data_IF_501491187488
#
_entry.id   IF_501491187488
#
_cell.length_a   1.000
_cell.length_b   1.000
_cell.length_c   1.000
_cell.angle_alpha   90.00
_cell.angle_beta   90.00
_cell.angle_gamma   90.00
#
_symmetry.space_group_name_H-M   'P 1'
#
loop_
_entity.id
_entity.type
_entity.pdbx_description
1 polymer ?
#
# COMPACT_ATOMS: atom_id res chain seq x y z
N UNK A 1 0.43 47.70 5.42
CA UNK A 1 -0.85 47.21 5.45
C UNK A 1 -0.36 45.50 4.71
N UNK A 2 -0.47 44.83 5.11
CA UNK A 2 -0.14 43.47 4.98
C UNK A 2 -1.17 42.54 4.11
N UNK A 3 -1.12 42.03 3.12
CA UNK A 3 -2.20 41.48 2.12
C UNK A 3 -2.17 40.34 3.12
N UNK A 4 -3.40 39.88 3.01
CA UNK A 4 -4.10 38.96 3.65
C UNK A 4 -3.61 37.64 2.53
N UNK A 5 -3.08 37.06 2.85
CA UNK A 5 -2.57 35.30 2.34
C UNK A 5 -4.42 35.01 1.75
N UNK A 6 -4.32 34.70 0.33
CA UNK A 6 -5.44 33.94 -0.29
C UNK A 6 -5.88 32.87 0.26
N UNK A 7 -7.10 32.56 0.76
CA UNK A 7 -7.05 31.09 1.11
C UNK A 7 -7.04 30.30 0.38
N UNK A 8 -6.79 29.03 0.73
CA UNK A 8 -6.82 27.85 -0.34
C UNK A 8 -7.70 27.73 -1.54
N UNK A 9 -7.84 26.80 -2.56
CA UNK A 9 -9.22 26.92 -2.90
C UNK A 9 -9.74 25.64 -2.25
N UNK A 10 -11.57 25.84 -2.23
CA UNK A 10 -11.88 24.75 -1.69
C UNK A 10 -11.20 23.32 -2.44
N UNK A 11 -11.03 21.98 -1.72
CA UNK A 11 -10.81 20.83 -2.20
C UNK A 11 -11.90 20.29 -2.97
N UNK A 12 -12.19 20.00 -3.87
CA UNK A 12 -13.32 18.87 -4.11
C UNK A 12 -13.20 17.52 -3.59
N UNK A 13 -14.27 17.35 -2.60
CA UNK A 13 -14.40 15.89 -2.17
C UNK A 13 -14.08 15.07 -2.88
N UNK A 14 -14.84 14.91 -3.57
CA UNK A 14 -14.73 13.80 -5.35
C UNK A 14 -13.58 13.48 -5.57
N UNK A 15 -12.53 14.56 -4.96
CA UNK A 15 -10.71 13.88 -5.12
C UNK A 15 -9.83 13.12 -4.15
N UNK A 16 -10.58 12.93 -2.55
CA UNK A 16 -10.35 12.70 -1.40
C UNK A 16 -11.05 11.19 -0.97
N UNK A 17 -10.20 10.76 -0.50
CA UNK A 17 -10.34 9.25 0.18
C UNK A 17 -11.63 9.45 1.17
N UNK A 18 -12.09 9.03 1.41
CA UNK A 18 -13.40 9.03 2.24
C UNK A 18 -12.91 7.73 3.77
N UNK A 19 -13.41 8.22 4.77
CA UNK A 19 -12.95 7.20 6.20
C UNK A 19 -14.03 7.48 6.72
N UNK A 20 -14.46 6.61 7.42
CA UNK A 20 -15.03 6.19 7.85
C UNK A 20 -14.65 4.83 9.46
N UNK A 21 -14.82 5.42 10.66
CA UNK A 21 -13.94 4.75 11.71
C UNK A 21 -15.17 4.45 12.79
N UNK A 22 -15.40 3.10 13.13
CA UNK A 22 -16.31 2.55 13.83
C UNK A 22 -15.82 1.72 15.03
N UNK A 23 -16.40 1.34 16.68
CA UNK A 23 -15.55 0.93 17.58
C UNK A 23 -16.29 -0.20 17.23
N UNK A 24 -15.75 -1.12 17.58
CA UNK A 24 -16.81 -2.92 17.12
C UNK A 24 -15.22 -3.68 17.44
N UNK A 25 -15.86 -4.70 18.25
CA UNK A 25 -14.89 -5.81 18.89
C UNK A 25 -14.78 -6.45 17.35
N UNK A 26 -13.61 -7.60 17.62
CA UNK A 26 -13.80 -8.44 16.30
C UNK A 26 -14.53 -9.12 15.76
N UNK A 27 -15.69 -9.49 16.15
CA UNK A 27 -16.58 -9.96 16.11
C UNK A 27 -17.50 -9.09 14.91
N UNK A 28 -17.54 -7.43 15.56
CA UNK A 28 -18.40 -6.80 15.04
C UNK A 28 -17.53 -6.85 13.21
N UNK A 29 -16.29 -6.83 13.68
CA UNK A 29 -15.14 -6.46 12.56
C UNK A 29 -15.78 -7.94 11.39
N UNK A 30 -15.40 -8.98 11.95
CA UNK A 30 -16.19 -9.99 10.79
C UNK A 30 -17.42 -9.99 10.78
N UNK A 31 -18.95 -8.88 11.39
CA UNK A 31 -19.91 -8.95 10.69
C UNK A 31 -19.84 -8.20 9.56
N UNK A 32 -19.28 -6.83 9.62
CA UNK A 32 -18.93 -5.96 8.61
C UNK A 32 -18.18 -6.23 7.64
N UNK A 33 -17.02 -7.25 7.55
CA UNK A 33 -16.56 -8.05 6.53
C UNK A 33 -17.08 -9.00 5.72
N UNK A 34 -18.29 -9.71 6.46
CA UNK A 34 -19.16 -10.60 5.92
C UNK A 34 -20.62 -9.71 5.41
N UNK A 35 -20.53 -8.36 5.88
CA UNK A 35 -22.02 -7.67 5.15
C UNK A 35 -21.29 -7.02 4.17
N UNK A 36 -19.81 -6.68 3.63
CA UNK A 36 -19.14 -6.33 2.54
C UNK A 36 -19.30 -7.35 1.03
N UNK A 37 -19.27 -8.83 2.07
CA UNK A 37 -18.72 -9.81 0.87
C UNK A 37 -17.81 -9.73 -0.04
N UNK A 38 -18.12 -10.28 -0.93
CA UNK A 38 -16.93 -10.10 -2.19
C UNK A 38 -16.54 -8.93 -2.87
N UNK A 39 -16.98 -7.18 -2.64
CA UNK A 39 -16.63 -6.58 -2.87
C UNK A 39 -15.44 -6.05 -2.13
N UNK A 40 -13.91 -5.18 -2.89
CA UNK A 40 -12.75 -4.99 -2.80
C UNK A 40 -13.13 -3.78 -2.15
N UNK A 41 -14.34 -2.90 -1.75
CA UNK A 41 -14.55 -1.76 -1.54
C UNK A 41 -15.77 -1.09 -0.62
N UNK A 42 -16.01 -1.09 0.46
CA UNK A 42 -14.61 -0.17 1.24
C UNK A 42 -13.86 -1.45 1.52
N UNK A 43 -12.56 -0.81 1.54
CA UNK A 43 -11.46 -1.39 2.14
C UNK A 43 -11.20 -1.34 4.03
N UNK A 44 -11.18 -2.66 4.48
CA UNK A 44 -11.55 -2.38 6.03
C UNK A 44 -10.07 -2.56 6.64
N UNK A 45 -9.50 -1.83 7.15
CA UNK A 45 -8.33 -2.23 8.47
C UNK A 45 -9.26 -2.27 10.02
N UNK A 46 -8.48 -3.19 10.69
CA UNK A 46 -9.03 -3.49 12.40
C UNK A 46 -7.82 -3.04 12.92
N UNK A 47 -7.73 -2.19 14.37
CA UNK A 47 -7.44 -2.42 14.92
C UNK A 47 -7.58 -1.84 16.80
N UNK A 48 -7.40 -3.18 17.28
CA UNK A 48 -7.54 -3.43 18.86
C UNK A 48 -9.18 -2.54 19.17
N UNK A 49 -10.02 -2.96 18.56
CA UNK A 49 -11.45 -2.56 18.74
C UNK A 49 -12.15 -0.96 17.99
N UNK A 50 -10.83 -0.81 17.04
CA UNK A 50 -11.38 0.21 15.83
C UNK A 50 -11.19 -0.11 14.22
N UNK A 51 -12.26 -0.24 13.84
CA UNK A 51 -12.28 -0.64 12.28
C UNK A 51 -12.54 0.57 11.74
N UNK A 52 -11.56 1.02 10.53
CA UNK A 52 -11.38 2.13 9.43
C UNK A 52 -11.76 1.44 7.95
N UNK A 53 -13.07 2.11 7.46
CA UNK A 53 -13.71 1.93 6.28
C UNK A 53 -13.00 2.78 5.45
N UNK A 54 -12.61 2.40 3.82
CA UNK A 54 -11.75 3.36 3.27
C UNK A 54 -12.47 3.22 1.74
N UNK A 55 -12.83 4.05 1.81
CA UNK A 55 -13.20 4.60 0.33
C UNK A 55 -12.30 5.09 -0.28
N UNK A 56 -12.01 4.71 -1.86
CA UNK A 56 -10.39 5.15 -2.77
C UNK A 56 -11.10 6.11 -3.66
N UNK A 57 -10.31 7.33 -3.46
CA UNK A 57 -10.66 8.17 -4.57
C UNK A 57 -10.22 8.03 -5.97
N UNK A 58 -10.55 8.20 -7.10
CA UNK A 58 -10.02 7.88 -8.31
C UNK A 58 -8.48 8.26 -8.83
N UNK A 59 -8.13 8.80 -7.63
CA UNK A 59 -6.67 9.31 -8.05
C UNK A 59 -6.28 8.29 -7.23
N UNK A 60 -6.46 8.19 -5.99
CA UNK A 60 -5.75 6.92 -5.36
C UNK A 60 -5.74 5.54 -6.26
N UNK A 61 -7.06 5.86 -7.01
CA UNK A 61 -7.08 3.57 -7.50
C UNK A 61 -5.92 4.26 -8.68
N UNK A 62 -6.07 5.36 -9.15
CA UNK A 62 -5.11 5.85 -10.54
C UNK A 62 -3.54 5.56 -10.00
N UNK A 63 -3.15 5.78 -8.88
CA UNK A 63 -1.62 5.80 -8.58
C UNK A 63 -1.54 4.39 -8.39
N UNK A 64 -2.18 3.75 -7.50
CA UNK A 64 -2.17 2.25 -7.27
C UNK A 64 -2.03 1.41 -8.44
N UNK A 65 -2.72 1.43 -9.43
CA UNK A 65 -2.99 0.89 -10.77
C UNK A 65 -1.44 1.37 -11.30
N UNK A 66 -1.17 2.51 -11.39
CA UNK A 66 0.14 2.74 -12.32
C UNK A 66 1.09 1.88 -11.44
N UNK A 67 1.14 1.84 -9.87
CA UNK A 67 2.53 1.80 -9.79
C UNK A 67 2.52 0.31 -9.81
N UNK A 68 1.38 -0.24 -9.64
CA UNK A 68 1.34 -2.07 -9.50
C UNK A 68 2.11 -2.17 -10.73
N UNK A 69 1.40 -1.78 -11.98
CA UNK A 69 1.34 -2.00 -13.52
C UNK A 69 3.19 -1.78 -13.39
N UNK A 70 4.24 -0.65 -13.49
CA UNK A 70 5.13 -0.52 -13.65
C UNK A 70 6.25 -1.38 -12.61
N UNK A 71 5.61 -1.93 -11.26
CA UNK A 71 6.46 -2.72 -10.75
C UNK A 71 6.74 -4.22 -11.24
N UNK A 72 5.18 -4.62 -11.75
CA UNK A 72 5.40 -5.76 -12.66
C UNK A 72 5.78 -5.49 -13.63
N UNK A 73 5.81 -4.73 -14.30
CA UNK A 73 6.30 -4.55 -15.78
C UNK A 73 7.74 -4.84 -15.85
N UNK A 74 8.71 -3.97 -14.33
CA UNK A 74 10.08 -4.21 -13.88
C UNK A 74 10.48 -5.83 -13.39
N UNK A 75 9.66 -6.42 -12.54
CA UNK A 75 9.93 -7.69 -12.61
C UNK A 75 9.97 -8.78 -13.68
N UNK A 76 9.09 -8.26 -14.89
CA UNK A 76 9.42 -9.10 -16.01
C UNK A 76 10.27 -8.72 -16.57
N UNK A 77 10.89 -7.62 -16.27
CA UNK A 77 11.99 -7.65 -17.44
C UNK A 77 13.49 -7.68 -16.71
N UNK A 78 13.22 -7.56 -15.22
CA UNK A 78 14.55 -7.97 -14.84
C UNK A 78 14.57 -9.32 -13.84
N UNK A 79 13.82 -10.40 -14.84
CA UNK A 79 13.34 -11.54 -14.39
C UNK A 79 13.16 -12.10 -13.22
N UNK A 80 12.68 -10.80 -12.02
CA UNK A 80 12.50 -11.11 -10.82
C UNK A 80 10.83 -11.72 -10.44
N UNK A 81 10.88 -12.99 -9.90
CA UNK A 81 9.27 -13.73 -9.93
C UNK A 81 8.87 -12.61 -8.65
N UNK A 82 7.83 -12.34 -9.02
CA UNK A 82 7.21 -11.64 -7.82
C UNK A 82 5.23 -11.95 -8.49
N UNK A 83 4.56 -12.47 -7.62
CA UNK A 83 3.23 -12.44 -7.44
C UNK A 83 2.46 -11.36 -6.85
N UNK A 84 1.65 -10.85 -7.25
CA UNK A 84 0.51 -10.11 -6.93
C UNK A 84 -0.67 -10.49 -6.53
N UNK A 85 -1.15 -9.83 -5.26
CA UNK A 85 -2.55 -10.47 -4.45
C UNK A 85 -3.93 -9.66 -4.67
N UNK A 86 -3.32 -8.11 -4.84
CA UNK A 86 -4.34 -7.32 -4.49
C UNK A 86 -4.12 -6.64 -3.23
N UNK A 87 -5.52 -6.37 -2.89
CA UNK A 87 -5.72 -6.38 -1.68
C UNK A 87 -6.17 -7.80 -0.94
N UNK A 88 -5.52 -8.23 -0.95
CA UNK A 88 -5.61 -9.27 0.15
C UNK A 88 -6.16 -8.74 1.41
N UNK A 89 -7.26 -9.71 2.15
CA UNK A 89 -7.66 -9.80 3.18
C UNK A 89 -6.35 -10.61 4.25
N UNK A 90 -5.61 -10.19 5.31
CA UNK A 90 -4.22 -10.50 6.14
C UNK A 90 -5.47 -9.97 7.44
N UNK A 91 -5.44 -11.82 8.41
CA UNK A 91 -6.30 -11.31 9.74
C UNK A 91 -5.22 -11.77 10.53
N UNK A 92 -5.53 -11.66 11.74
CA UNK A 92 -5.07 -12.33 12.92
C UNK A 92 -5.86 -11.99 14.12
N UNK A 93 -6.37 -12.66 14.71
CA UNK A 93 -7.35 -12.47 15.34
C UNK A 93 -6.77 -12.27 17.34
N UNK A 94 -5.57 -13.16 17.31
CA UNK A 94 -5.05 -13.15 18.34
C UNK A 94 -4.67 -11.96 18.78
N UNK A 95 -4.26 -11.26 17.46
CA UNK A 95 -3.30 -10.11 18.13
C UNK A 95 -4.65 -8.62 17.58
N UNK A 96 -5.24 -9.33 17.00
CA UNK A 96 -6.90 -8.12 17.29
C UNK A 96 -6.07 -7.60 16.25
N UNK A 97 -6.13 -7.89 15.12
CA UNK A 97 -5.53 -7.12 13.58
C UNK A 97 -6.19 -7.26 12.46
N UNK A 98 -7.06 -6.73 11.53
CA UNK A 98 -6.73 -7.18 10.08
C UNK A 98 -6.34 -5.63 9.06
N UNK A 99 -5.90 -5.84 8.03
CA UNK A 99 -5.62 -4.90 7.32
C UNK A 99 -5.63 -5.80 5.69
N UNK A 100 -6.30 -4.45 4.89
CA UNK A 100 -6.40 -5.05 3.31
C UNK A 100 -5.23 -3.91 2.11
N UNK A 101 -4.31 -4.60 1.97
CA UNK A 101 -3.37 -3.63 1.72
C UNK A 101 -3.81 -3.32 0.18
N UNK A 102 -3.43 -1.89 -0.32
CA UNK A 102 -3.47 -1.24 -1.46
C UNK A 102 -3.24 -2.53 -2.77
N UNK A 103 -1.91 -2.83 -2.61
CA UNK A 103 -1.08 -4.04 -3.25
C UNK A 103 -0.43 -4.67 -2.45
N UNK A 104 -0.12 -5.74 -2.31
CA UNK A 104 0.87 -6.81 -2.08
C UNK A 104 1.82 -7.69 -2.63
N UNK A 105 2.42 -7.99 -2.48
CA UNK A 105 3.29 -9.02 -3.39
C UNK A 105 3.97 -10.41 -2.33
N UNK A 106 4.35 -11.34 -2.71
CA UNK A 106 5.23 -12.13 -2.43
C UNK A 106 6.52 -12.48 -3.67
N UNK A 107 7.65 -12.28 -3.27
CA UNK A 107 8.96 -12.33 -4.34
C UNK A 107 9.57 -13.90 -3.92
N UNK A 108 9.61 -14.85 -5.05
CA UNK A 108 10.18 -15.42 -5.71
C UNK A 108 9.79 -16.54 -4.77
N UNK A 109 8.50 -16.70 -4.51
CA UNK A 109 7.63 -17.61 -3.91
C UNK A 109 5.89 -17.35 -4.28
N UNK A 110 5.60 -18.02 -4.39
CA UNK A 110 3.67 -18.43 -4.50
C UNK A 110 3.25 -18.60 -3.16
N UNK A 111 2.08 -18.00 -2.71
CA UNK A 111 1.52 -18.43 -1.28
C UNK A 111 0.68 -19.80 -0.99
N UNK A 112 1.18 -20.78 -0.53
CA UNK A 112 0.39 -21.94 0.03
C UNK A 112 -0.66 -22.35 0.83
N UNK A 113 -0.50 -21.32 2.01
CA UNK A 113 -1.29 -21.66 3.20
C UNK A 113 -1.58 -20.38 3.55
N UNK A 114 -2.94 -20.21 4.45
CA UNK A 114 -3.61 -18.85 4.63
C UNK A 114 -2.89 -18.36 5.84
N UNK A 115 -1.99 -19.08 6.36
CA UNK A 115 -0.86 -18.55 7.32
C UNK A 115 -0.22 -17.76 6.90
N UNK A 116 0.27 -17.69 5.34
CA UNK A 116 1.83 -17.12 4.96
C UNK A 116 1.27 -15.77 5.05
N UNK A 117 2.21 -14.55 4.77
CA UNK A 117 1.83 -13.15 4.72
C UNK A 117 2.72 -12.95 3.46
N UNK A 118 1.97 -11.75 2.55
CA UNK A 118 2.88 -11.18 1.71
C UNK A 118 4.23 -10.67 2.36
N UNK A 119 5.52 -10.95 1.22
CA UNK A 119 6.38 -10.10 1.66
C UNK A 119 6.60 -8.59 1.61
N UNK A 120 5.64 -8.17 0.55
CA UNK A 120 5.42 -6.63 0.35
C UNK A 120 4.13 -6.04 1.11
N UNK A 121 4.02 -5.36 1.49
CA UNK A 121 2.63 -4.44 1.27
C UNK A 121 2.98 -2.87 1.09
N UNK A 122 1.83 -2.33 0.09
CA UNK A 122 1.89 -1.31 -0.35
C UNK A 122 0.61 -0.25 -0.68
N UNK A 123 0.88 0.44 0.62
CA UNK A 123 -0.01 1.78 0.83
C UNK A 123 -0.17 3.12 -0.27
N UNK A 124 -0.83 3.27 -1.10
CA UNK A 124 -1.05 4.72 -1.17
C UNK A 124 -1.59 5.58 -0.63
N UNK A 125 -1.19 6.67 -0.22
CA UNK A 125 -1.63 7.87 0.51
C UNK A 125 -2.19 9.04 -0.13
N UNK A 126 -3.01 8.83 -0.44
CA UNK A 126 -3.79 10.19 -1.01
C UNK A 126 -4.18 11.22 -0.10
N UNK A 127 -5.02 10.82 1.05
CA UNK A 127 -5.35 11.31 2.06
C UNK A 127 -5.05 10.57 3.37
N UNK A 128 -4.57 11.13 4.50
CA UNK A 128 -4.21 10.31 5.57
C UNK A 128 -5.31 9.97 6.12
N UNK A 129 -5.19 8.63 6.34
CA UNK A 129 -6.47 7.61 7.63
C UNK A 129 -5.89 7.96 8.85
N UNK A 130 -6.95 7.39 10.02
CA UNK A 130 -6.89 7.34 10.95
C UNK A 130 -6.04 6.63 11.93
N UNK A 131 -5.90 5.18 11.06
CA UNK A 131 -5.06 3.79 11.71
C UNK A 131 -3.84 4.13 11.63
N UNK A 132 -2.93 3.29 12.45
CA UNK A 132 -1.46 3.41 12.04
C UNK A 132 -1.23 2.05 11.21
N UNK A 133 -1.16 2.31 10.43
CA UNK A 133 -1.06 0.73 9.59
C UNK A 133 0.41 0.26 9.93
N UNK A 134 1.41 1.25 10.50
CA UNK A 134 2.83 0.42 10.58
C UNK A 134 1.91 -0.69 12.16
N UNK A 135 1.31 -0.38 13.06
CA UNK A 135 1.16 -1.19 13.93
C UNK A 135 -0.15 -2.67 13.37
N UNK A 136 -0.55 -1.83 12.51
CA UNK A 136 -1.58 -3.33 11.55
C UNK A 136 -0.76 -4.19 11.69
N UNK A 137 -0.19 -3.60 10.28
CA UNK A 137 0.98 -4.81 9.59
C UNK A 137 2.38 -5.10 10.33
N UNK A 138 2.82 -4.82 11.88
CA UNK A 138 4.19 -5.15 12.14
C UNK A 138 3.58 -6.84 12.92
N UNK A 139 2.07 -6.88 13.67
CA UNK A 139 2.04 -8.04 14.11
C UNK A 139 1.19 -9.22 13.21
N UNK A 140 1.04 -8.58 11.99
CA UNK A 140 0.56 -9.63 10.60
C UNK A 140 1.82 -9.62 10.00
N UNK A 141 3.64 -9.50 10.38
CA UNK A 141 4.15 -9.84 10.15
C UNK A 141 5.00 -9.66 8.85
N UNK A 142 4.09 -8.65 8.01
CA UNK A 142 4.64 -8.16 6.75
C UNK A 142 5.74 -7.66 6.91
N UNK A 143 6.82 -8.64 6.02
CA UNK A 143 8.58 -7.75 6.09
C UNK A 143 8.23 -6.52 5.70
N UNK A 144 7.92 -5.93 4.51
CA UNK A 144 8.42 -4.16 4.18
C UNK A 144 6.78 -4.04 4.14
N UNK A 145 6.49 -2.92 4.59
CA UNK A 145 5.72 -1.73 4.00
C UNK A 145 6.13 -0.29 3.46
N UNK A 146 5.65 -0.15 2.05
CA UNK A 146 6.08 0.85 1.72
C UNK A 146 4.43 1.76 0.97
N UNK A 147 4.73 3.13 1.08
CA UNK A 147 3.95 4.20 1.34
C UNK A 147 4.43 4.95 0.34
N UNK A 148 3.66 5.50 -0.81
CA UNK A 148 3.44 6.28 -1.93
C UNK A 148 2.67 7.44 -1.54
N UNK A 149 3.48 8.21 -1.53
CA UNK A 149 2.85 9.64 -0.90
C UNK A 149 3.37 10.44 -1.80
N UNK A 150 2.67 11.11 -2.70
CA UNK A 150 2.56 12.19 -3.39
C UNK A 150 3.78 12.34 -4.10
N UNK A 151 4.25 11.67 -5.03
CA UNK A 151 5.39 11.30 -5.86
C UNK A 151 6.80 10.63 -5.14
N UNK A 152 6.58 10.29 -3.76
CA UNK A 152 7.59 9.82 -3.01
C UNK A 152 7.62 8.53 -2.50
N UNK A 153 7.89 7.20 -2.61
CA UNK A 153 8.08 6.27 -1.60
C UNK A 153 8.63 6.36 -0.15
N UNK A 154 8.50 5.47 0.48
CA UNK A 154 9.17 5.60 1.82
C UNK A 154 8.95 3.73 1.97
N UNK A 155 10.14 3.63 2.75
CA UNK A 155 9.77 2.38 3.37
C UNK A 155 10.19 1.73 4.74
N UNK A 156 9.72 0.78 4.76
CA UNK A 156 9.73 0.68 6.18
C UNK A 156 9.82 -0.97 5.81
N UNK A 157 11.27 -1.82 7.00
CA UNK A 157 11.15 -2.91 7.34
C UNK A 157 10.91 -3.30 8.97
N UNK A 158 10.31 -4.75 8.85
CA UNK A 158 10.09 -4.83 10.05
C UNK A 158 11.41 -6.07 11.01
N UNK A 159 11.61 -5.39 11.96
CA UNK A 159 12.69 -5.61 12.48
C UNK A 159 12.44 -6.51 14.06
N UNK A 160 13.38 -7.11 14.30
CA UNK A 160 13.02 -7.28 16.08
C UNK A 160 14.36 -7.38 16.54
N UNK A 161 13.90 -6.16 17.74
CA UNK A 161 14.50 -5.14 19.08
C UNK A 161 14.02 -5.62 20.05
N UNK A 162 14.86 -6.08 21.04
CA UNK A 162 14.44 -6.18 22.70
C UNK A 162 13.13 -7.55 22.53
N UNK A 163 13.21 -8.14 21.92
CA UNK A 163 12.26 -9.20 21.76
C UNK A 163 10.84 -9.22 21.16
N UNK A 164 10.70 -7.53 20.57
CA UNK A 164 9.25 -7.30 19.94
C UNK A 164 9.51 -7.12 18.69
N UNK A 165 8.38 -7.11 17.79
CA UNK A 165 8.89 -6.43 16.07
C UNK A 165 8.76 -4.97 16.37
N UNK A 166 9.61 -4.45 15.94
CA UNK A 166 9.33 -3.03 15.53
C UNK A 166 9.26 -2.88 13.70
N UNK A 167 8.98 -1.80 13.38
CA UNK A 167 9.07 -1.09 11.85
C UNK A 167 10.28 -0.35 11.87
N UNK A 168 11.30 -0.18 10.80
CA UNK A 168 11.67 1.15 10.98
C UNK A 168 12.05 1.64 9.69
N UNK A 169 12.30 2.91 9.41
CA UNK A 169 12.44 3.18 8.14
C UNK A 169 13.63 3.16 7.50
N UNK A 170 13.75 2.63 6.35
CA UNK A 170 15.09 2.16 5.41
C UNK A 170 14.98 3.09 4.15
N UNK A 171 16.37 3.61 3.77
CA UNK A 171 16.52 4.42 2.71
C UNK A 171 15.94 3.92 1.56
N UNK A 172 15.84 2.28 1.12
CA UNK A 172 15.14 1.83 0.28
C UNK A 172 14.67 0.23 0.47
N UNK A 173 14.05 -0.52 -0.17
CA UNK A 173 13.64 -1.39 -0.13
C UNK A 173 14.65 -2.65 -0.21
N UNK A 174 14.31 -3.48 0.39
CA UNK A 174 15.64 -4.54 1.10
C UNK A 174 15.52 -6.24 0.24
N UNK A 175 14.05 -6.23 0.04
CA UNK A 175 13.11 -7.31 -0.84
C UNK A 175 13.68 -7.23 -1.80
N UNK A 176 13.35 -6.13 -2.64
CA UNK A 176 13.52 -5.49 -4.34
C UNK A 176 15.05 -4.58 -4.24
N UNK A 177 16.21 -5.09 -3.79
CA UNK A 177 17.47 -4.15 -3.97
C UNK A 177 17.69 -3.38 -5.48
N UNK A 178 17.55 -4.88 -6.48
CA UNK A 178 17.27 -4.11 -7.52
C UNK A 178 16.65 -3.28 -8.28
N UNK A 179 15.46 -2.90 -7.73
CA UNK A 179 14.52 -2.00 -8.02
C UNK A 179 14.81 -0.67 -8.14
N UNK A 180 15.13 -0.10 -9.46
CA UNK A 180 15.46 1.10 -9.96
C UNK A 180 14.49 2.18 -9.52
N UNK A 181 14.08 2.84 -8.32
CA UNK A 181 13.24 3.58 -7.93
C UNK A 181 12.85 4.87 -8.20
N UNK A 182 14.31 5.61 -8.79
CA UNK A 182 14.40 7.05 -9.13
C UNK A 182 13.18 6.73 -10.61
N UNK A 183 13.60 5.73 -11.17
CA UNK A 183 13.18 5.44 -12.74
C UNK A 183 11.74 5.37 -12.69
N UNK A 184 11.49 4.58 -11.80
CA UNK A 184 9.98 3.97 -11.34
C UNK A 184 9.25 5.43 -10.67
N UNK A 185 9.71 6.31 -9.75
CA UNK A 185 9.27 7.68 -9.48
C UNK A 185 8.94 8.64 -10.87
N UNK A 186 9.94 8.46 -11.76
CA UNK A 186 9.67 9.13 -12.84
C UNK A 186 9.20 8.83 -13.81
N UNK A 187 8.58 7.55 -14.39
CA UNK A 187 7.47 7.31 -14.73
C UNK A 187 5.94 7.08 -14.47
N UNK A 188 6.09 7.53 -12.68
CA UNK A 188 4.81 7.60 -12.39
C UNK A 188 4.39 9.22 -12.78
N UNK A 189 5.00 9.85 -13.61
CA UNK A 189 4.82 11.25 -13.83
C UNK A 189 4.06 11.48 -15.40
N UNK A 190 4.99 10.11 -15.95
CA UNK A 190 4.00 10.12 -17.62
C UNK A 190 2.82 10.55 -17.10
N UNK A 191 1.68 11.08 -18.46
CA UNK A 191 0.65 11.61 -18.80
C UNK A 191 -0.25 10.34 -18.54
N UNK A 192 -0.19 9.44 -18.60
CA UNK A 192 -1.05 8.13 -19.41
C UNK A 192 0.19 6.39 -18.49
N UNK A 193 -0.49 5.81 -18.06
CA UNK A 193 -0.58 4.84 -18.12
C UNK A 193 0.72 4.03 -19.18
N UNK A 194 0.20 3.78 -20.40
CA UNK A 194 1.11 3.37 -21.40
C UNK A 194 1.76 3.71 -21.96
N UNK A 195 2.23 5.50 -21.51
CA UNK A 195 3.61 6.01 -21.83
C UNK A 195 4.54 5.54 -20.46
N UNK A 196 3.86 5.66 -19.42
CA UNK A 196 4.77 5.48 -18.10
C UNK A 196 5.36 4.07 -18.47
N UNK A 197 4.67 3.03 -18.47
CA UNK A 197 4.74 1.43 -18.91
C UNK A 197 6.20 1.77 -20.37
N UNK A 198 5.84 2.35 -21.26
CA UNK A 198 7.04 2.62 -22.30
C UNK A 198 8.49 3.47 -22.13
N UNK A 199 8.24 4.56 -21.11
CA UNK A 199 9.15 4.88 -20.46
C UNK A 199 10.01 4.13 -19.76
N UNK A 200 9.51 3.53 -18.78
CA UNK A 200 10.11 2.46 -18.33
C UNK A 200 11.31 1.60 -19.02
N UNK A 201 10.07 0.77 -19.80
CA UNK A 201 11.00 -0.14 -20.89
C UNK A 201 12.15 0.30 -21.51
N UNK A 202 11.83 1.48 -21.94
CA UNK A 202 13.04 2.29 -22.55
C UNK A 202 14.45 2.46 -21.47
N UNK A 203 14.22 2.99 -20.52
CA UNK A 203 15.17 4.01 -19.49
C UNK A 203 15.67 2.56 -19.00
N UNK A 204 15.35 1.21 -18.84
CA UNK A 204 15.76 -0.31 -18.28
C UNK A 204 16.60 -0.69 -19.64
N UNK A 205 16.05 -0.76 -20.75
CA UNK A 205 16.99 -0.89 -22.19
C UNK A 205 17.97 -0.63 -22.11
N UNK A 206 18.08 1.19 -21.72
CA UNK A 206 19.63 1.98 -21.66
C UNK A 206 20.79 1.86 -20.69
N UNK A 207 19.71 1.07 -19.70
CA UNK A 207 21.11 1.19 -18.02
C UNK A 207 21.85 -0.22 -18.40
N UNK A 208 21.23 -1.51 -19.26
CA UNK A 208 21.62 -2.90 -19.03
C UNK A 208 22.67 -2.56 -20.74
#
# INVERSE_FOLDING_TARGET
>A
MSAARPLPAPVDPSTMDHFVHLRVDWQGYRQLLALRGESSVPRITYLKGVVELMSPSRYHELDKKRFARLLETWSEIAGVPLEGYGSWTLEDEKEDRAAEPDECYTVRRIVKSDDERPDIAIEVVWTSGGINKLEVYRKLRVREVWFYERGKLRFFALRREAGDEVYREIPRGEILPELPIDVLLACMQEPDQTSAVRALRAALAAGS
#
